data_IF_784179682558
#
_entry.id   IF_784179682558
#
_cell.length_a   1.000
_cell.length_b   1.000
_cell.length_c   1.000
_cell.angle_alpha   90.00
_cell.angle_beta   90.00
_cell.angle_gamma   90.00
#
_symmetry.space_group_name_H-M   'P 1'
#
loop_
_entity.id
_entity.type
_entity.pdbx_description
1 polymer ?
#
# COMPACT_ATOMS: atom_id res chain seq x y z
N UNK A 1 26.17 -13.57 -4.52
CA UNK A 1 25.75 -13.33 -2.54
C UNK A 1 25.40 -14.50 -2.05
N UNK A 2 25.68 -14.95 -0.74
CA UNK A 2 24.91 -15.65 -0.30
C UNK A 2 23.39 -15.76 0.21
N UNK A 3 22.79 -16.48 -0.83
CA UNK A 3 21.14 -16.37 -0.12
C UNK A 3 20.49 -17.29 0.89
N UNK A 4 20.22 -17.11 2.00
CA UNK A 4 19.18 -17.81 2.70
C UNK A 4 18.36 -17.37 3.32
N UNK A 5 17.98 -18.46 4.33
CA UNK A 5 16.27 -18.12 4.88
C UNK A 5 16.49 -16.76 6.05
N UNK A 6 17.23 -16.13 6.21
CA UNK A 6 17.69 -14.97 7.51
C UNK A 6 17.98 -13.72 6.55
N UNK A 7 17.94 -13.82 5.12
CA UNK A 7 18.12 -13.11 4.31
C UNK A 7 17.95 -11.33 4.31
N UNK A 8 16.61 -11.26 4.81
CA UNK A 8 15.55 -10.06 5.09
C UNK A 8 15.63 -9.53 6.97
N UNK A 9 16.66 -10.39 7.54
CA UNK A 9 16.58 -9.97 8.93
C UNK A 9 17.03 -8.89 9.42
N UNK A 10 17.15 -7.82 9.81
CA UNK A 10 17.23 -6.57 10.06
C UNK A 10 18.10 -6.38 11.70
N UNK A 11 19.47 -5.43 11.53
CA UNK A 11 19.16 -4.84 12.71
C UNK A 11 18.66 -3.41 12.77
N UNK A 12 17.30 -3.92 13.47
CA UNK A 12 16.48 -2.72 13.45
C UNK A 12 16.65 -1.20 14.11
N UNK A 13 17.77 -1.74 15.42
CA UNK A 13 18.23 -0.95 16.18
C UNK A 13 18.88 0.60 14.52
N UNK A 14 19.85 -0.25 14.76
CA UNK A 14 21.06 0.78 13.17
C UNK A 14 19.99 1.40 12.12
N UNK A 15 19.40 0.09 11.75
CA UNK A 15 18.18 0.54 10.64
C UNK A 15 17.35 1.87 11.22
N UNK A 16 16.95 1.79 11.91
CA UNK A 16 15.93 3.04 12.56
C UNK A 16 17.49 3.88 13.04
N UNK A 17 18.17 4.18 13.34
CA UNK A 17 19.01 5.34 13.15
C UNK A 17 19.23 5.88 11.99
N UNK A 18 19.64 4.61 10.79
CA UNK A 18 19.77 5.31 9.61
C UNK A 18 18.22 6.12 9.09
N UNK A 19 17.50 5.60 9.17
CA UNK A 19 15.73 6.48 8.70
C UNK A 19 15.70 7.91 9.35
N UNK A 20 15.99 7.62 10.53
CA UNK A 20 15.74 8.70 11.43
C UNK A 20 17.00 10.18 10.95
N UNK A 21 18.11 9.20 10.63
CA UNK A 21 18.94 10.00 10.15
C UNK A 21 18.97 11.05 8.45
N UNK A 22 17.97 10.22 7.68
CA UNK A 22 17.52 10.31 6.27
C UNK A 22 16.39 10.97 6.48
N UNK A 23 15.34 10.77 7.47
CA UNK A 23 14.29 12.08 7.08
C UNK A 23 14.56 13.08 8.28
N UNK A 24 15.46 13.62 9.15
CA UNK A 24 16.10 14.79 9.95
C UNK A 24 16.93 15.48 8.12
N UNK A 25 17.55 14.60 7.85
CA UNK A 25 18.13 15.29 6.43
C UNK A 25 17.27 16.26 5.29
N UNK A 26 16.31 15.17 5.31
CA UNK A 26 15.57 15.61 4.11
C UNK A 26 14.38 17.15 4.24
N UNK A 27 14.22 16.97 5.64
CA UNK A 27 13.01 18.02 6.01
C UNK A 27 14.61 19.48 6.26
N UNK A 28 15.38 19.58 7.07
CA UNK A 28 16.69 20.11 6.52
C UNK A 28 16.87 20.81 5.41
N UNK A 29 17.08 19.85 4.31
CA UNK A 29 17.58 20.50 2.99
C UNK A 29 16.88 21.55 2.11
N UNK A 30 15.26 20.50 2.32
CA UNK A 30 14.50 21.56 1.96
C UNK A 30 13.65 22.55 3.17
N UNK A 31 14.40 22.74 3.82
CA UNK A 31 14.14 23.72 4.65
C UNK A 31 12.31 23.75 5.69
N UNK A 32 11.88 22.76 5.70
CA UNK A 32 10.59 22.69 6.52
C UNK A 32 10.76 22.38 7.99
N UNK A 33 9.23 22.90 8.18
CA UNK A 33 9.75 22.78 10.06
C UNK A 33 9.00 21.59 10.12
N UNK A 34 8.39 20.60 9.73
CA UNK A 34 8.17 19.54 10.20
C UNK A 34 7.32 18.62 9.08
N UNK A 35 6.68 16.99 9.27
CA UNK A 35 5.90 16.37 8.68
C UNK A 35 4.48 15.65 8.85
N UNK A 36 4.12 15.91 7.66
CA UNK A 36 2.84 15.67 7.42
C UNK A 36 2.35 14.59 7.22
N UNK A 37 1.90 13.05 7.85
CA UNK A 37 1.68 12.09 7.60
C UNK A 37 0.05 11.10 7.65
N UNK A 38 -0.17 10.93 6.28
CA UNK A 38 -1.50 9.75 6.45
C UNK A 38 -1.68 8.86 7.29
N UNK A 39 -2.25 8.88 8.03
CA UNK A 39 -2.73 7.33 9.03
C UNK A 39 -3.71 6.61 8.60
N UNK A 40 -3.62 5.27 7.95
CA UNK A 40 -4.58 4.85 7.56
C UNK A 40 -5.28 3.50 8.05
N UNK A 41 -4.44 3.24 9.40
CA UNK A 41 -4.73 2.33 10.49
C UNK A 41 -3.96 1.35 9.75
N UNK A 42 -3.06 1.44 8.81
CA UNK A 42 -2.47 0.27 8.27
C UNK A 42 -0.68 0.24 9.00
N UNK A 43 -0.12 -0.90 9.08
CA UNK A 43 1.15 -0.84 9.35
C UNK A 43 2.12 0.02 8.99
N UNK A 44 1.93 0.58 7.58
CA UNK A 44 3.08 1.01 6.79
C UNK A 44 3.05 2.57 7.07
N UNK A 45 1.86 3.01 7.64
CA UNK A 45 1.75 4.34 8.08
C UNK A 45 2.18 4.74 9.46
N UNK A 46 1.52 3.58 10.21
CA UNK A 46 1.60 3.45 11.76
C UNK A 46 3.64 3.90 11.90
N UNK A 47 3.88 2.81 11.35
CA UNK A 47 5.65 2.48 11.09
C UNK A 47 6.05 4.09 11.11
N UNK A 48 6.09 4.86 9.71
CA UNK A 48 6.34 5.80 9.32
C UNK A 48 5.86 7.03 10.29
N UNK A 49 4.49 6.97 10.77
CA UNK A 49 4.56 7.50 11.93
C UNK A 49 5.62 7.73 13.25
N UNK A 50 5.94 6.30 13.49
CA UNK A 50 6.65 6.33 14.93
C UNK A 50 8.15 6.48 14.40
N UNK A 51 8.52 6.68 13.14
CA UNK A 51 10.02 6.89 12.40
C UNK A 51 10.11 8.61 12.57
N UNK A 52 8.94 9.12 12.09
CA UNK A 52 9.05 10.61 11.76
C UNK A 52 8.91 11.10 13.69
N UNK A 53 8.06 10.54 14.45
CA UNK A 53 8.15 10.75 15.62
C UNK A 53 9.63 11.18 16.23
N UNK A 54 10.30 9.65 15.85
CA UNK A 54 11.81 8.80 16.70
C UNK A 54 12.61 10.16 15.76
N UNK A 55 12.47 10.52 14.58
CA UNK A 55 13.13 11.56 13.82
C UNK A 55 13.22 13.03 14.44
N UNK A 56 12.09 13.47 14.31
CA UNK A 56 11.69 15.03 14.40
C UNK A 56 11.34 15.47 16.15
N UNK A 57 10.77 14.39 16.80
CA UNK A 57 10.02 14.69 17.91
C UNK A 57 8.14 15.05 17.71
N UNK A 58 7.50 14.67 18.32
CA UNK A 58 5.74 14.29 18.09
C UNK A 58 5.50 15.95 17.72
N UNK A 59 5.91 16.92 18.09
CA UNK A 59 5.11 17.96 18.25
C UNK A 59 5.53 18.91 16.89
N UNK A 60 6.63 18.01 16.00
CA UNK A 60 6.82 18.39 14.67
C UNK A 60 6.25 17.45 13.78
N UNK A 61 5.11 16.36 13.81
CA UNK A 61 4.68 15.68 13.47
C UNK A 61 2.34 15.37 13.58
N UNK A 62 2.32 15.63 12.56
CA UNK A 62 0.78 15.84 12.21
C UNK A 62 0.33 14.77 11.23
N UNK A 63 -0.77 13.81 12.08
CA UNK A 63 -1.12 12.72 11.39
C UNK A 63 -2.94 13.48 10.68
N UNK A 64 -3.16 12.54 9.70
CA UNK A 64 -4.39 12.97 8.90
C UNK A 64 -4.85 11.70 8.76
N UNK A 65 -6.24 11.53 9.39
CA UNK A 65 -6.84 10.46 8.95
C UNK A 65 -8.13 10.83 8.24
N UNK A 66 -8.15 10.32 7.08
CA UNK A 66 -8.93 10.64 6.10
C UNK A 66 -10.09 9.48 5.45
N UNK A 67 -10.83 9.28 6.26
CA UNK A 67 -11.88 8.19 5.86
C UNK A 67 -12.71 8.67 4.80
N UNK A 68 -13.43 7.77 4.00
CA UNK A 68 -14.86 8.14 3.15
C UNK A 68 -15.78 6.83 3.70
N UNK A 69 -16.72 6.91 3.02
CA UNK A 69 -18.09 6.29 3.52
C UNK A 69 -17.88 4.97 2.99
N UNK A 70 -16.89 3.93 2.78
CA UNK A 70 -16.78 2.44 2.66
C UNK A 70 -15.15 2.04 3.26
N UNK A 71 -14.95 3.37 3.73
CA UNK A 71 -13.58 2.82 4.17
C UNK A 71 -13.66 2.27 5.85
N UNK A 72 -13.17 1.37 6.31
CA UNK A 72 -13.21 0.87 7.27
C UNK A 72 -13.24 1.24 8.60
N UNK A 73 -14.11 1.27 9.62
CA UNK A 73 -14.17 2.11 10.47
C UNK A 73 -13.27 1.49 11.53
N UNK A 74 -12.56 0.36 11.75
CA UNK A 74 -11.74 -0.07 12.39
C UNK A 74 -10.76 0.36 12.36
N UNK A 75 -9.78 0.99 10.90
CA UNK A 75 -8.89 2.03 10.42
C UNK A 75 -8.83 3.51 11.35
N UNK A 76 -9.54 3.54 11.06
CA UNK A 76 -9.59 4.98 11.77
C UNK A 76 -9.45 5.09 13.17
N UNK A 77 -10.44 4.17 13.86
CA UNK A 77 -10.13 3.72 15.44
C UNK A 77 -8.44 3.29 15.93
N UNK A 78 -8.03 2.37 14.99
CA UNK A 78 -6.54 2.23 15.30
C UNK A 78 -5.52 2.61 14.75
N UNK A 79 -5.73 3.79 13.90
CA UNK A 79 -4.92 5.27 13.59
C UNK A 79 -4.99 6.31 14.24
N UNK A 80 -6.28 6.24 14.69
CA UNK A 80 -6.63 7.50 16.07
C UNK A 80 -5.70 6.57 17.68
N UNK A 81 -6.00 5.52 17.73
CA UNK A 81 -5.19 4.92 19.33
C UNK A 81 -4.16 4.46 18.79
N UNK A 82 -3.02 4.84 17.98
CA UNK A 82 -1.73 4.48 17.73
C UNK A 82 -0.78 5.97 17.42
N UNK A 83 -1.65 7.24 17.05
CA UNK A 83 -1.93 8.91 17.26
C UNK A 83 -1.51 9.10 18.56
N UNK A 84 -2.27 8.90 19.67
CA UNK A 84 -2.40 8.97 20.68
C UNK A 84 -1.68 8.34 21.57
N UNK A 85 -0.95 6.92 21.36
CA UNK A 85 0.42 6.58 22.10
C UNK A 85 0.84 6.97 21.43
N UNK A 86 1.50 7.73 20.40
CA UNK A 86 2.56 8.33 19.63
C UNK A 86 2.97 9.91 20.10
N UNK A 87 1.65 10.19 20.86
CA UNK A 87 1.16 11.80 21.56
C UNK A 87 1.41 12.62 20.15
N UNK A 88 0.82 12.31 19.19
CA UNK A 88 1.06 13.30 17.60
C UNK A 88 -0.45 14.07 17.91
N UNK A 89 -0.17 15.30 17.56
CA UNK A 89 -1.84 16.11 16.92
C UNK A 89 -1.98 15.49 15.55
N UNK A 90 -3.48 14.77 15.67
CA UNK A 90 -3.85 14.60 14.48
C UNK A 90 -5.33 15.17 14.18
N UNK A 91 -5.88 15.42 12.89
CA UNK A 91 -6.96 15.54 12.31
C UNK A 91 -7.80 15.14 11.30
N UNK A 92 -8.93 14.82 11.85
CA UNK A 92 -9.93 13.95 11.06
C UNK A 92 -10.19 14.31 9.55
N UNK A 93 -10.37 13.89 8.26
CA UNK A 93 -11.50 14.54 7.37
C UNK A 93 -12.07 13.80 6.64
N UNK A 94 -13.11 13.63 6.75
CA UNK A 94 -14.35 13.09 6.12
C UNK A 94 -14.10 13.41 4.11
N UNK A 95 -13.10 12.87 3.27
CA UNK A 95 -13.17 12.80 2.01
C UNK A 95 -14.04 12.53 1.32
N UNK A 96 -15.14 12.01 1.89
CA UNK A 96 -16.68 11.60 0.88
C UNK A 96 -17.35 12.74 0.18
N UNK A 97 -17.11 14.17 0.38
CA UNK A 97 -17.87 15.07 0.29
C UNK A 97 -17.42 14.78 -1.07
N UNK A 98 -15.89 15.20 -1.40
CA UNK A 98 -15.04 15.71 -2.27
C UNK A 98 -15.08 14.17 -3.53
N UNK A 99 -15.36 13.08 -3.11
CA UNK A 99 -15.72 11.76 -3.82
C UNK A 99 -16.68 11.87 -4.46
N UNK A 100 -18.11 12.48 -3.46
CA UNK A 100 -19.62 12.34 -4.11
C UNK A 100 -19.60 13.66 -5.45
N UNK A 101 -18.75 15.06 -4.92
CA UNK A 101 -18.84 15.81 -6.31
C UNK A 101 -18.04 15.61 -7.47
N UNK A 102 -17.04 15.01 -7.43
CA UNK A 102 -16.54 14.47 -8.54
C UNK A 102 -17.33 12.76 -9.24
N UNK A 103 -18.11 12.78 -8.77
CA UNK A 103 -18.83 11.41 -9.16
C UNK A 103 -18.05 10.12 -9.37
N UNK A 104 -17.16 9.82 -8.04
CA UNK A 104 -15.96 8.61 -7.98
C UNK A 104 -17.14 7.63 -7.67
N UNK A 105 -17.78 7.08 -6.87
CA UNK A 105 -18.96 6.37 -6.95
C UNK A 105 -19.65 6.06 -7.74
N UNK A 106 -20.49 6.92 -8.31
CA UNK A 106 -21.39 6.93 -9.15
C UNK A 106 -20.70 5.94 -11.00
N UNK A 107 -19.47 6.37 -10.95
CA UNK A 107 -18.91 6.63 -12.28
C UNK A 107 -18.21 4.57 -11.94
N UNK A 108 -17.97 4.34 -10.69
CA UNK A 108 -17.36 2.98 -10.69
C UNK A 108 -18.78 1.75 -10.59
N UNK A 109 -19.81 2.74 -10.39
CA UNK A 109 -21.48 2.19 -9.94
C UNK A 109 -22.07 1.51 -10.93
N UNK A 110 -21.68 2.71 -11.97
CA UNK A 110 -22.06 2.23 -13.91
C UNK A 110 -21.53 1.26 -13.64
N UNK A 111 -19.99 1.44 -14.08
CA UNK A 111 -19.02 -0.16 -14.60
C UNK A 111 -19.80 -1.21 -13.95
N UNK A 112 -20.02 -1.33 -12.77
CA UNK A 112 -20.45 -2.87 -12.31
C UNK A 112 -21.93 -3.46 -12.58
N UNK A 113 -22.51 -1.60 -12.66
CA UNK A 113 -24.38 -2.22 -13.17
C UNK A 113 -24.05 -2.78 -14.74
N UNK A 114 -22.77 -2.29 -15.71
CA UNK A 114 -22.95 -2.95 -17.03
C UNK A 114 -22.70 -4.59 -16.86
N UNK A 115 -22.16 -5.06 -15.75
CA UNK A 115 -22.29 -6.82 -15.52
C UNK A 115 -23.11 -7.17 -14.39
N UNK A 116 -23.26 -6.27 -13.46
CA UNK A 116 -24.94 -6.91 -12.67
C UNK A 116 -25.35 -5.39 -12.65
N UNK A 117 -26.92 -5.38 -13.24
CA UNK A 117 -27.95 -4.28 -13.08
C UNK A 117 -28.71 -4.12 -11.83
N UNK A 118 -28.49 -5.21 -11.27
CA UNK A 118 -29.13 -5.12 -10.13
C UNK A 118 -28.24 -4.40 -9.21
N UNK A 119 -27.33 -3.95 -9.06
CA UNK A 119 -26.43 -3.51 -8.44
C UNK A 119 -26.66 -2.06 -8.14
N UNK A 120 -26.58 -2.21 -6.07
CA UNK A 120 -26.94 -1.05 -5.76
C UNK A 120 -25.59 -0.21 -5.00
N UNK A 121 -25.95 0.93 -4.46
CA UNK A 121 -25.07 1.51 -3.04
C UNK A 121 -24.93 0.78 -2.07
N UNK A 122 -25.85 -0.48 -1.97
CA UNK A 122 -25.99 -1.06 -0.54
C UNK A 122 -24.95 -2.34 -0.65
N UNK A 123 -24.89 -2.32 -1.86
CA UNK A 123 -23.88 -4.00 -2.02
C UNK A 123 -22.87 -3.32 -2.49
N UNK A 124 -21.85 -4.44 -1.67
CA UNK A 124 -20.30 -4.26 -1.48
C UNK A 124 -19.43 -4.49 -2.42
N UNK A 125 -18.54 -5.11 -2.49
CA UNK A 125 -17.97 -4.91 -4.25
C UNK A 125 -16.32 -5.12 -3.62
N UNK A 126 -15.85 -5.69 -4.22
CA UNK A 126 -14.17 -5.80 -4.94
C UNK A 126 -13.32 -6.56 -5.73
N UNK A 127 -12.57 -6.40 -6.72
CA UNK A 127 -11.53 -7.15 -7.71
C UNK A 127 -10.73 -7.84 -6.50
N UNK A 128 -10.18 -8.85 -7.08
CA UNK A 128 -9.15 -10.24 -7.22
C UNK A 128 -8.69 -10.60 -8.32
N UNK A 129 -7.37 -11.16 -7.68
CA UNK A 129 -6.59 -11.55 -8.86
C UNK A 129 -6.28 -13.37 -8.41
N UNK A 130 -6.08 -14.21 -9.49
CA UNK A 130 -6.39 -15.49 -9.21
C UNK A 130 -5.19 -15.90 -8.28
N UNK A 131 -6.38 -16.52 -6.74
CA UNK A 131 -4.60 -17.08 -5.85
C UNK A 131 -3.73 -18.00 -6.31
N UNK A 132 -3.26 -18.48 -5.04
CA UNK A 132 -2.25 -19.49 -4.89
C UNK A 132 -1.16 -19.38 -6.22
N UNK A 133 -0.34 -18.04 -6.74
CA UNK A 133 0.36 -17.94 -7.69
C UNK A 133 1.61 -18.98 -7.84
N UNK A 134 1.80 -19.52 -6.75
CA UNK A 134 2.88 -20.43 -6.50
C UNK A 134 2.57 -21.89 -6.72
N UNK A 135 1.49 -22.25 -6.95
CA UNK A 135 0.68 -23.53 -6.79
C UNK A 135 -0.28 -24.03 -8.36
N UNK A 136 -0.37 -22.42 -8.95
CA UNK A 136 -1.74 -22.81 -9.67
C UNK A 136 -0.70 -22.01 -10.93
N UNK A 137 -0.64 -22.48 -12.31
CA UNK A 137 -0.52 -21.30 -13.20
C UNK A 137 -2.16 -20.49 -13.96
N UNK A 138 -1.91 -19.30 -14.01
CA UNK A 138 -3.27 -19.08 -14.25
C UNK A 138 -3.02 -17.71 -14.88
N UNK A 139 -4.10 -17.45 -16.11
CA UNK A 139 -4.12 -16.14 -16.60
C UNK A 139 -4.33 -15.14 -15.80
N UNK A 140 -3.63 -14.22 -15.89
CA UNK A 140 -3.82 -12.93 -15.14
C UNK A 140 -4.87 -11.79 -15.66
N UNK A 141 -6.62 -12.05 -15.13
CA UNK A 141 -7.50 -11.78 -15.14
C UNK A 141 -7.75 -11.26 -13.72
N UNK A 142 -8.56 -10.05 -13.44
CA UNK A 142 -9.15 -9.43 -12.54
C UNK A 142 -10.64 -9.94 -12.58
N UNK A 143 -11.20 -10.31 -11.64
CA UNK A 143 -12.63 -10.99 -10.93
C UNK A 143 -13.14 -9.68 -10.00
N UNK A 144 -14.32 -9.14 -10.76
CA UNK A 144 -15.63 -8.60 -10.18
C UNK A 144 -16.12 -9.59 -8.73
N UNK A 145 -16.09 -8.99 -7.83
CA UNK A 145 -17.30 -10.00 -6.78
C UNK A 145 -18.07 -8.57 -5.62
N UNK A 146 -18.99 -9.16 -6.50
CA UNK A 146 -20.23 -8.51 -5.62
C UNK A 146 -21.01 -9.20 -4.58
N UNK A 147 -20.96 -8.36 -3.92
CA UNK A 147 -22.50 -9.23 -2.45
C UNK A 147 -23.60 -8.33 -2.46
N UNK A 148 -24.75 -8.65 -2.34
CA UNK A 148 -25.75 -8.13 -2.76
C UNK A 148 -26.89 -7.84 -1.37
N UNK A 149 -25.86 -7.84 0.05
CA UNK A 149 -26.11 -7.91 1.37
C UNK A 149 -26.91 -8.38 1.76
N UNK A 150 -27.59 -9.60 1.30
CA UNK A 150 -28.11 -11.14 1.91
C UNK A 150 -27.06 -12.29 2.00
N UNK A 151 -25.94 -12.20 1.41
CA UNK A 151 -25.10 -13.14 1.81
C UNK A 151 -24.73 -13.54 0.20
N UNK A 152 -25.41 -13.41 -0.67
CA UNK A 152 -25.08 -13.77 -2.18
C UNK A 152 -23.85 -13.16 -2.76
N UNK A 153 -22.78 -14.05 -3.18
CA UNK A 153 -22.06 -13.37 -3.99
C UNK A 153 -22.17 -13.94 -5.59
N UNK A 154 -21.75 -13.00 -5.88
CA UNK A 154 -21.50 -13.03 -7.52
C UNK A 154 -20.48 -12.24 -8.04
N UNK A 155 -19.91 -13.18 -8.99
CA UNK A 155 -18.57 -13.41 -9.67
C UNK A 155 -18.64 -12.94 -11.12
N UNK A 156 -17.81 -11.89 -11.72
CA UNK A 156 -17.64 -11.74 -13.01
C UNK A 156 -16.30 -11.42 -13.29
N UNK A 157 -15.61 -12.02 -14.89
CA UNK A 157 -14.50 -11.65 -14.95
C UNK A 157 -14.47 -10.33 -15.77
N UNK A 158 -13.50 -9.04 -15.11
CA UNK A 158 -12.95 -8.35 -15.93
C UNK A 158 -12.58 -8.24 -17.27
N UNK A 159 -13.15 -7.23 -18.29
CA UNK A 159 -12.61 -7.12 -19.61
C UNK A 159 -12.06 -5.94 -18.86
N UNK A 160 -10.70 -5.07 -20.33
CA UNK A 160 -10.05 -4.32 -19.89
C UNK A 160 -11.01 -2.66 -19.64
N UNK A 161 -11.83 -2.66 -20.44
CA UNK A 161 -12.47 -1.32 -19.75
C UNK A 161 -13.43 -1.11 -18.82
N UNK A 162 -13.94 -2.26 -18.31
CA UNK A 162 -14.65 -1.93 -16.84
C UNK A 162 -13.40 -2.13 -15.72
N UNK A 163 -11.94 -2.66 -16.18
CA UNK A 163 -10.93 -3.16 -14.62
C UNK A 163 -10.27 -1.57 -14.45
N UNK A 164 -10.28 -0.69 -16.13
CA UNK A 164 -10.17 0.59 -15.65
C UNK A 164 -11.08 1.61 -15.30
N UNK A 165 -12.41 1.41 -15.65
CA UNK A 165 -12.94 2.37 -14.97
C UNK A 165 -13.22 2.53 -13.38
N UNK A 166 -13.19 0.53 -13.39
CA UNK A 166 -13.11 1.12 -11.76
C UNK A 166 -12.04 1.14 -10.63
N UNK A 167 -10.44 0.99 -11.20
CA UNK A 167 -9.41 1.29 -11.17
C UNK A 167 -9.02 2.77 -10.93
N UNK A 168 -9.62 3.26 -12.22
CA UNK A 168 -9.74 4.91 -12.04
C UNK A 168 -10.50 5.89 -10.81
N UNK A 169 -11.37 5.21 -10.34
CA UNK A 169 -12.19 5.27 -9.40
C UNK A 169 -11.88 5.14 -8.08
N UNK A 170 -11.17 4.30 -8.00
CA UNK A 170 -10.53 3.75 -6.67
C UNK A 170 -8.69 4.81 -6.56
N UNK A 171 -8.08 5.02 -7.67
CA UNK A 171 -7.21 5.85 -7.48
C UNK A 171 -7.63 7.44 -7.49
N UNK A 172 -8.85 7.85 -7.55
CA UNK A 172 -9.44 8.97 -7.56
C UNK A 172 -9.52 9.33 -6.08
N UNK A 173 -9.85 8.17 -5.37
CA UNK A 173 -9.80 7.81 -3.73
C UNK A 173 -8.52 8.42 -3.29
N UNK A 174 -7.34 7.72 -3.86
CA UNK A 174 -5.65 8.04 -3.60
C UNK A 174 -5.82 9.63 -3.35
N UNK A 175 -5.68 10.25 -4.55
CA UNK A 175 -5.71 11.03 -5.54
C UNK A 175 -6.00 12.36 -4.39
N UNK A 176 -6.71 11.72 -3.55
CA UNK A 176 -7.75 13.33 -2.88
C UNK A 176 -7.41 13.20 -1.62
N UNK A 177 -6.51 11.72 -0.87
CA UNK A 177 -6.03 11.76 0.42
C UNK A 177 -4.82 12.62 0.15
N UNK A 178 -4.30 12.43 -1.46
CA UNK A 178 -2.89 13.40 -1.47
C UNK A 178 -3.08 15.00 -1.36
N UNK A 179 -4.24 15.25 -2.51
CA UNK A 179 -4.87 16.39 -2.15
C UNK A 179 -4.68 17.13 -1.12
N UNK A 180 -5.27 16.38 0.23
CA UNK A 180 -5.83 17.12 1.47
C UNK A 180 -4.22 17.20 2.43
N UNK A 181 -3.47 15.67 2.36
CA UNK A 181 -1.61 15.74 2.58
C UNK A 181 -1.53 17.00 2.62
N UNK A 182 -1.06 17.40 0.84
CA UNK A 182 -0.38 18.99 0.72
C UNK A 182 -1.25 20.17 1.22
N UNK A 183 -2.56 20.12 1.10
CA UNK A 183 -2.73 21.32 2.02
C UNK A 183 -2.48 21.38 3.24
N UNK A 184 -2.77 20.03 4.31
CA UNK A 184 -1.99 20.58 5.15
C UNK A 184 -0.54 21.33 6.14
N UNK A 185 0.24 20.22 5.11
CA UNK A 185 1.69 20.29 4.75
C UNK A 185 1.82 21.46 3.99
N UNK A 186 1.30 22.84 3.13
CA UNK A 186 1.69 23.83 2.78
C UNK A 186 1.05 24.54 3.81
N UNK A 187 0.16 24.86 4.25
CA UNK A 187 -0.33 25.32 5.56
C UNK A 187 0.67 25.65 6.76
N UNK A 188 1.18 24.40 7.02
CA UNK A 188 2.35 24.11 7.94
C UNK A 188 3.71 24.49 7.93
N UNK A 189 4.11 24.53 6.64
CA UNK A 189 5.51 24.45 6.21
C UNK A 189 5.91 23.24 6.19
N UNK A 190 5.55 22.00 6.40
CA UNK A 190 5.48 21.12 6.77
C UNK A 190 5.96 19.91 5.17
N UNK A 191 6.51 18.92 5.11
CA UNK A 191 7.18 17.73 4.18
C UNK A 191 5.67 16.49 4.05
N UNK A 192 5.32 15.90 3.20
CA UNK A 192 4.28 15.04 3.40
C UNK A 192 5.12 14.01 3.18
N UNK A 193 5.14 12.56 4.02
CA UNK A 193 6.01 11.65 4.17
C UNK A 193 4.99 10.52 3.73
N UNK A 194 5.59 10.03 2.66
CA UNK A 194 5.34 8.54 1.99
C UNK A 194 5.00 7.37 3.00
N UNK A 195 4.47 6.14 2.21
CA UNK A 195 4.45 5.12 3.13
C UNK A 195 4.48 3.92 2.32
N UNK A 196 5.24 4.10 1.40
CA UNK A 196 5.18 2.87 -0.01
C UNK A 196 6.34 1.89 0.18
N UNK A 197 6.84 0.85 1.05
CA UNK A 197 7.49 -0.12 0.68
C UNK A 197 8.38 -0.58 -0.03
N UNK A 198 9.56 -1.09 0.00
CA UNK A 198 9.97 -1.71 -1.32
C UNK A 198 8.77 -3.01 -2.16
N UNK A 199 8.53 -3.91 -1.45
CA UNK A 199 7.40 -4.70 -1.91
C UNK A 199 6.38 -3.72 -3.00
N UNK A 200 5.73 -3.13 -2.42
CA UNK A 200 5.30 -2.13 -3.36
C UNK A 200 5.74 -1.47 -4.62
N UNK A 201 6.60 -0.86 -3.90
CA UNK A 201 7.90 0.17 -4.87
C UNK A 201 8.03 -1.01 -6.52
N UNK A 202 8.67 -2.00 -6.15
CA UNK A 202 8.84 -3.04 -7.31
C UNK A 202 7.49 -3.60 -7.61
N UNK A 203 6.63 -4.14 -7.07
CA UNK A 203 5.45 -4.26 -7.92
C UNK A 203 4.72 -3.67 -8.24
N UNK A 204 4.72 -1.79 -8.45
CA UNK A 204 4.29 -0.76 -8.75
C UNK A 204 2.51 -1.46 -8.18
N UNK A 205 2.68 -1.48 -6.71
CA UNK A 205 1.50 -1.30 -6.13
C UNK A 205 1.47 -0.35 -4.83
N UNK A 206 1.05 0.91 -5.99
CA UNK A 206 0.79 2.31 -5.41
C UNK A 206 0.05 3.47 -6.59
N UNK A 207 -0.36 4.51 -5.96
CA UNK A 207 -1.24 4.99 -6.89
C UNK A 207 -0.01 6.33 -6.98
N UNK A 208 0.39 6.74 -8.54
CA UNK A 208 1.01 7.91 -8.68
C UNK A 208 0.43 9.36 -8.70
N UNK A 209 0.89 9.81 -7.94
CA UNK A 209 0.11 11.18 -7.21
C UNK A 209 -1.38 11.29 -6.36
N UNK A 210 -1.13 9.36 -6.02
CA UNK A 210 -1.90 8.78 -4.73
C UNK A 210 -1.05 9.40 -4.18
N UNK A 211 -1.02 8.42 -3.50
CA UNK A 211 -0.23 7.41 -2.01
C UNK A 211 1.27 7.31 -2.49
N UNK A 212 1.64 7.56 -3.68
CA UNK A 212 2.88 7.91 -4.11
C UNK A 212 3.69 9.15 -4.57
N UNK A 213 2.23 10.11 -4.22
CA UNK A 213 2.46 11.35 -4.53
C UNK A 213 2.89 12.57 -3.05
N UNK A 214 4.38 12.27 -2.83
CA UNK A 214 5.21 12.30 -1.52
C UNK A 214 6.22 13.52 -2.08
N UNK A 215 6.63 13.87 -0.57
CA UNK A 215 8.13 14.56 -0.78
C UNK A 215 9.40 13.47 -0.49
N UNK A 216 8.84 12.72 0.53
CA UNK A 216 10.25 11.41 1.28
C UNK A 216 9.37 10.25 0.95
N UNK A 217 9.98 9.17 0.82
CA UNK A 217 9.63 7.64 1.34
C UNK A 217 10.74 6.92 1.92
N UNK A 218 10.79 6.80 3.32
CA UNK A 218 11.20 6.01 4.28
C UNK A 218 11.17 4.92 4.61
N UNK A 219 10.66 3.94 3.77
CA UNK A 219 9.79 2.26 3.84
C UNK A 219 10.60 1.78 2.72
N UNK A 220 10.60 3.11 1.31
CA UNK A 220 11.18 2.09 -0.07
C UNK A 220 12.28 1.49 -0.27
N UNK A 221 12.99 1.14 0.27
CA UNK A 221 14.21 0.17 0.32
C UNK A 221 14.04 -1.02 1.25
N UNK A 222 13.02 -0.83 2.29
CA UNK A 222 12.77 -2.16 3.05
C UNK A 222 11.55 -3.38 2.49
N UNK A 223 11.76 -4.19 2.71
CA UNK A 223 10.42 -5.17 2.01
C UNK A 223 9.61 -4.86 3.49
N UNK A 224 7.91 -5.92 3.11
CA UNK A 224 6.95 -5.84 3.69
C UNK A 224 7.33 -6.55 5.26
N UNK A 225 8.45 -7.43 5.47
CA UNK A 225 8.48 -8.15 6.25
C UNK A 225 9.48 -7.51 7.26
N UNK A 226 10.69 -6.76 6.80
CA UNK A 226 11.13 -5.49 7.16
C UNK A 226 10.85 -4.38 8.05
N UNK A 227 9.46 -3.92 7.62
CA UNK A 227 8.42 -3.35 7.73
C UNK A 227 7.84 -3.76 9.00
N UNK A 228 7.05 -5.13 9.28
CA UNK A 228 7.13 -5.85 10.20
C UNK A 228 8.18 -5.85 11.33
N UNK A 229 9.17 -5.94 10.90
CA UNK A 229 10.58 -6.26 12.05
C UNK A 229 10.49 -4.93 12.30
N UNK A 230 10.71 -3.74 11.80
CA UNK A 230 10.23 -2.26 12.46
C UNK A 230 9.51 -1.70 13.68
N UNK A 231 8.57 -2.42 13.10
CA UNK A 231 7.31 -1.73 13.54
C UNK A 231 7.04 -2.28 14.89
N UNK A 232 7.46 -3.54 15.04
CA UNK A 232 7.86 -4.59 16.62
C UNK A 232 8.96 -3.88 16.88
N UNK A 233 9.54 -3.27 16.58
CA UNK A 233 10.80 -2.62 17.24
C UNK A 233 10.37 -1.15 17.71
N UNK A 234 9.87 -0.84 17.01
CA UNK A 234 9.41 0.93 17.70
C UNK A 234 8.27 0.38 18.14
N UNK A 235 7.87 -0.30 18.51
CA UNK A 235 6.05 -0.56 19.34
C UNK A 235 5.02 -0.12 18.73
N UNK A 236 4.72 -0.25 17.40
CA UNK A 236 3.48 -0.13 16.75
C UNK A 236 2.39 -1.03 17.47
N UNK A 237 1.26 -0.55 17.96
CA UNK A 237 0.34 -1.34 18.39
C UNK A 237 0.19 -2.57 17.75
N UNK A 238 -0.48 -3.62 18.32
CA UNK A 238 -0.45 -4.87 18.58
C UNK A 238 -1.70 -4.96 17.54
N UNK A 239 -2.87 -4.42 17.58
CA UNK A 239 -3.85 -4.53 16.78
C UNK A 239 -3.52 -3.91 14.95
N UNK A 240 -2.33 -3.28 15.11
CA UNK A 240 -1.84 -2.91 13.63
C UNK A 240 -1.33 -4.30 13.32
N UNK A 241 -0.25 -4.50 13.71
CA UNK A 241 0.99 -5.74 13.69
C UNK A 241 -0.53 -6.95 13.17
N UNK A 242 -1.03 -7.33 13.97
CA UNK A 242 -1.67 -8.52 14.16
C UNK A 242 -2.91 -8.48 12.73
N UNK A 243 -3.47 -7.49 12.40
CA UNK A 243 -4.10 -7.25 11.15
C UNK A 243 -3.53 -7.71 9.73
N UNK A 244 -4.10 -8.56 8.70
CA UNK A 244 -4.28 -8.72 7.58
C UNK A 244 -4.23 -7.46 7.08
N UNK A 245 -3.02 -7.26 6.41
CA UNK A 245 -2.38 -5.78 5.55
C UNK A 245 -3.68 -5.83 4.23
N UNK A 246 -4.28 -4.77 4.03
CA UNK A 246 -5.71 -4.26 3.01
C UNK A 246 -5.50 -2.93 2.84
N UNK A 247 -5.64 -3.05 1.41
CA UNK A 247 -5.65 -1.61 0.65
C UNK A 247 -6.60 -0.31 1.29
N UNK A 248 -7.73 -1.27 1.77
CA UNK A 248 -8.58 -0.19 2.44
C UNK A 248 -9.59 0.77 1.33
N UNK A 249 -9.76 0.24 0.19
CA UNK A 249 -10.56 1.06 -0.47
C UNK A 249 -11.76 0.78 -1.01
N UNK A 250 -12.33 -1.00 -0.67
CA UNK A 250 -13.27 -1.66 -1.45
C UNK A 250 -14.28 -1.83 -0.50
N UNK A 251 -15.41 -1.68 -0.50
CA UNK A 251 -16.30 -1.73 0.50
C UNK A 251 -16.78 -3.47 1.00
N UNK A 252 -16.17 -4.14 0.12
CA UNK A 252 -15.95 -5.43 0.80
C UNK A 252 -14.53 -5.87 1.04
N UNK A 253 -14.28 -6.58 1.96
CA UNK A 253 -12.95 -7.05 2.64
C UNK A 253 -12.01 -7.63 1.42
N UNK A 254 -11.03 -7.27 1.24
CA UNK A 254 -9.70 -7.70 0.50
C UNK A 254 -8.51 -7.65 1.17
N UNK A 255 -7.40 -8.57 1.50
CA UNK A 255 -5.78 -8.37 1.30
C UNK A 255 -5.39 -8.27 0.23
N UNK A 256 -4.17 -7.72 0.56
CA UNK A 256 -3.42 -7.40 -0.33
C UNK A 256 -2.74 -9.02 -1.66
N UNK A 257 -2.75 -9.95 -0.67
CA UNK A 257 -2.41 -11.48 -1.56
C UNK A 257 -3.59 -11.62 -2.11
N UNK A 258 -4.69 -11.24 -2.27
CA UNK A 258 -6.56 -11.45 -3.34
C UNK A 258 -6.09 -10.45 -3.89
N UNK A 259 -5.75 -9.17 -3.21
CA UNK A 259 -6.22 -8.26 -4.68
C UNK A 259 -4.78 -8.09 -5.38
N UNK A 260 -3.70 -8.43 -4.73
CA UNK A 260 -2.57 -7.74 -5.78
C UNK A 260 -1.21 -9.23 -5.94
N UNK A 261 -0.77 -9.42 -4.81
CA UNK A 261 0.47 -9.89 -4.68
C UNK A 261 0.37 -11.31 -4.99
N UNK A 262 -0.97 -12.10 -4.58
CA UNK A 262 -1.26 -13.23 -4.94
C UNK A 262 0.10 -14.43 -4.31
N UNK A 263 1.02 -13.89 -3.38
CA UNK A 263 1.64 -14.78 -2.77
C UNK A 263 2.09 -14.21 -1.20
N UNK A 264 1.95 -14.71 -0.19
CA UNK A 264 2.12 -14.49 1.23
C UNK A 264 3.49 -13.56 1.81
N UNK A 265 3.83 -12.59 2.16
CA UNK A 265 5.03 -11.90 2.12
C UNK A 265 6.08 -12.54 2.41
N UNK A 266 5.62 -13.28 3.15
CA UNK A 266 7.06 -14.24 3.84
C UNK A 266 7.81 -14.90 2.74
N UNK A 267 6.77 -15.34 1.58
CA UNK A 267 7.37 -16.12 0.32
C UNK A 267 7.79 -14.67 -0.81
N UNK A 268 6.76 -13.99 -0.50
CA UNK A 268 6.85 -12.89 -1.56
C UNK A 268 8.12 -12.13 -1.55
N UNK A 269 8.81 -11.39 -0.53
CA UNK A 269 9.67 -10.69 -0.05
C UNK A 269 11.05 -11.34 -0.37
N UNK A 270 11.63 -12.47 0.24
CA UNK A 270 12.12 -13.36 -0.06
C UNK A 270 12.43 -13.89 -1.88
N UNK A 271 11.57 -14.17 -2.67
CA UNK A 271 11.72 -14.10 -3.61
C UNK A 271 12.22 -12.88 -4.67
N UNK A 272 11.41 -11.47 -4.53
CA UNK A 272 11.17 -10.32 -4.71
C UNK A 272 13.34 -10.28 -4.43
N UNK A 273 13.84 -10.39 -3.72
CA UNK A 273 15.21 -10.76 -3.12
C UNK A 273 15.98 -10.90 -4.29
N UNK A 274 15.33 -12.23 -4.22
CA UNK A 274 16.19 -13.61 -5.10
C UNK A 274 16.34 -12.50 -6.70
N UNK A 275 15.25 -12.52 -6.63
CA UNK A 275 14.57 -11.58 -8.26
C UNK A 275 15.53 -10.45 -8.51
N UNK A 276 15.77 -9.39 -7.73
CA UNK A 276 16.60 -8.21 -7.66
C UNK A 276 17.94 -8.43 -7.44
N UNK A 277 18.58 -9.32 -7.05
CA UNK A 277 19.85 -9.39 -6.90
C UNK A 277 20.64 -10.86 -7.82
N UNK A 278 19.74 -11.42 -8.83
CA UNK A 278 19.43 -12.20 -9.84
C UNK A 278 20.34 -13.51 -9.26
N UNK A 279 20.18 -14.08 -8.56
CA UNK A 279 20.21 -15.10 -7.38
C UNK A 279 20.00 -16.24 -8.48
N UNK A 280 20.42 -17.60 -9.04
CA UNK A 280 20.27 -18.55 -9.48
C UNK A 280 19.06 -19.41 -9.11
N UNK A 281 18.35 -19.55 -10.32
CA UNK A 281 17.18 -20.50 -9.47
C UNK A 281 17.19 -21.42 -8.48
N UNK A 282 18.37 -22.22 -9.05
CA UNK A 282 18.76 -23.36 -8.14
C UNK A 282 19.21 -23.10 -6.73
N UNK A 283 19.90 -22.09 -6.33
CA UNK A 283 19.88 -21.50 -5.15
C UNK A 283 18.64 -21.34 -4.62
N UNK A 284 17.64 -20.28 -5.18
CA UNK A 284 16.45 -19.97 -4.70
C UNK A 284 15.42 -21.61 -4.43
N UNK A 285 15.52 -22.42 -5.27
CA UNK A 285 14.41 -23.95 -4.97
C UNK A 285 15.36 -24.49 -3.65
N UNK A 286 16.24 -24.79 -3.27
CA UNK A 286 17.38 -25.15 -1.97
C UNK A 286 16.47 -24.26 -1.37
N UNK A 287 16.74 -23.50 -1.08
CA UNK A 287 16.58 -22.39 0.13
C UNK A 287 14.95 -22.20 0.86
N UNK A 288 13.94 -22.35 -0.30
CA UNK A 288 13.09 -21.85 -0.29
C UNK A 288 11.63 -22.84 -0.22
N UNK A 289 12.91 -24.28 -0.51
CA UNK A 289 11.70 -25.34 -0.65
C UNK A 289 10.82 -24.99 -1.61
N UNK A 290 11.28 -24.86 -2.79
CA UNK A 290 10.31 -24.28 -3.83
C UNK A 290 11.19 -25.52 -5.27
N UNK A 291 9.92 -25.77 -5.84
CA UNK A 291 9.89 -26.23 -7.66
C UNK A 291 10.41 -25.21 -8.31
N UNK A 292 11.37 -25.31 -9.23
CA UNK A 292 11.82 -24.52 -10.24
C UNK A 292 10.36 -23.73 -11.37
N UNK A 293 9.58 -24.62 -11.39
CA UNK A 293 8.03 -24.48 -11.67
C UNK A 293 7.84 -23.08 -10.97
N UNK A 294 7.54 -23.19 -9.89
CA UNK A 294 6.92 -22.49 -8.70
C UNK A 294 7.97 -20.79 -8.75
N UNK A 295 9.25 -21.02 -9.09
CA UNK A 295 9.76 -19.85 -8.96
C UNK A 295 9.72 -19.46 -10.37
N UNK A 296 9.94 -19.78 -11.48
CA UNK A 296 9.46 -19.44 -12.83
C UNK A 296 8.60 -18.64 -12.74
N UNK A 297 6.82 -19.05 -12.29
CA UNK A 297 5.80 -18.56 -11.90
C UNK A 297 6.18 -17.06 -11.31
N UNK A 298 6.75 -17.01 -10.17
CA UNK A 298 6.92 -15.60 -9.49
C UNK A 298 7.45 -14.69 -10.37
N UNK A 299 8.46 -15.10 -11.01
CA UNK A 299 10.12 -14.34 -11.79
C UNK A 299 8.85 -13.98 -13.00
N UNK A 300 8.49 -14.83 -13.52
CA UNK A 300 7.46 -14.29 -14.75
C UNK A 300 6.23 -13.06 -14.21
N UNK A 301 5.60 -13.19 -12.93
CA UNK A 301 4.62 -12.07 -12.25
C UNK A 301 5.35 -10.79 -11.99
N UNK A 302 6.74 -10.99 -11.63
CA UNK A 302 7.51 -10.11 -10.80
C UNK A 302 7.97 -8.98 -12.19
N UNK A 303 8.17 -9.98 -13.34
CA UNK A 303 8.89 -9.36 -14.87
C UNK A 303 7.48 -8.88 -15.32
N UNK A 304 6.42 -8.86 -15.13
CA UNK A 304 5.48 -8.69 -16.05
C UNK A 304 4.96 -7.05 -15.65
N UNK A 305 4.91 -7.26 -13.76
CA UNK A 305 4.29 -6.23 -12.96
C UNK A 305 5.67 -5.06 -13.35
N UNK A 306 6.08 -5.28 -13.10
CA UNK A 306 7.99 -4.21 -12.85
C UNK A 306 7.59 -3.68 -14.28
N UNK A 307 7.39 -4.34 -15.37
CA UNK A 307 7.51 -3.88 -16.70
C UNK A 307 6.29 -2.80 -16.83
N UNK A 308 5.42 -3.53 -16.51
CA UNK A 308 4.12 -2.70 -16.74
C UNK A 308 3.94 -1.08 -15.76
N UNK A 309 4.59 -1.08 -14.82
CA UNK A 309 4.53 -0.01 -13.75
C UNK A 309 5.49 0.80 -14.00
N UNK A 310 6.87 0.07 -14.67
CA UNK A 310 7.97 1.11 -14.80
C UNK A 310 7.32 2.48 -14.98
N UNK A 311 6.55 3.35 -15.08
CA UNK A 311 6.38 4.46 -15.33
C UNK A 311 5.74 5.32 -14.39
N UNK A 312 5.31 4.43 -12.68
CA UNK A 312 5.18 5.03 -11.85
C UNK A 312 6.62 5.35 -11.28
N UNK A 313 7.35 4.69 -11.05
CA UNK A 313 8.75 5.17 -11.24
C UNK A 313 9.08 6.40 -11.37
N UNK A 314 8.97 6.86 -12.05
CA UNK A 314 9.84 7.96 -13.01
C UNK A 314 9.34 8.81 -13.27
N UNK A 315 9.99 10.00 -13.17
CA UNK A 315 9.53 11.75 -13.43
C UNK A 315 8.80 11.31 -14.86
N UNK A 316 8.38 12.21 -15.23
CA UNK A 316 7.78 12.31 -16.64
C UNK A 316 8.49 12.26 -17.40
N UNK A 317 8.91 11.78 -18.92
CA UNK A 317 10.14 11.92 -19.91
C UNK A 317 10.11 13.43 -20.77
N UNK A 318 11.02 14.07 -20.09
CA UNK A 318 11.53 14.90 -20.49
C UNK A 318 12.45 15.15 -21.78
N UNK A 319 12.24 15.93 -22.96
CA UNK A 319 13.47 16.50 -23.95
C UNK A 319 14.01 16.92 -23.52
N UNK A 320 15.24 16.61 -22.99
CA UNK A 320 17.22 17.56 -23.04
C UNK A 320 17.05 18.32 -24.13
#
# INVERSE_FOLDING_TARGET
MDFHKDILKLDCRSEVERICSFIVQQVREVKRDGIVVGLSGGIDSALCAALCVRAMGKDKVFGLILPEKESSPISAEYATKHAKELGIETETVDITPTLEAFGTYQKRDDVIRGSFPEYDSASKSKITLPADLLSKDSLNFFTLKIDDGNGNVKTTRLNKKMLNGIVAATDTKQRTRMMHLYYYAEKTNYMVCGTTNKTEVIEGFFVKYGDGGVDIEPLSHLYKVQVYQLSEYLGVIREIIERAPSPDTWSFEVNDEEFYFRIPYAKLDPLLYAWEHDIPTERVCEVMDLTEEQVNRAVRDFNAKYRATKHLRQLPPTLE
#
